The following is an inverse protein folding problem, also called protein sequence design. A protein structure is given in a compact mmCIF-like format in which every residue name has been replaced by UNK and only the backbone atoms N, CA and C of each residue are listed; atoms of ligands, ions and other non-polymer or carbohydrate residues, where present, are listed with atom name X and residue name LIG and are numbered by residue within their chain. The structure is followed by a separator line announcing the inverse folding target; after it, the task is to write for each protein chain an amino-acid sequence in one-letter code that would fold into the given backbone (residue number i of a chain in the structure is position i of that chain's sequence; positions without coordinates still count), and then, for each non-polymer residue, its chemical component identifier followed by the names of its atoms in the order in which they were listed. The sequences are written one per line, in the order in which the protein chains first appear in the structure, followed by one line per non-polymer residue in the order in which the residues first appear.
data_IF_183447725926
#
_entry.id   IF_183447725926
#
_cell.length_a   1.000
_cell.length_b   1.000
_cell.length_c   1.000
_cell.angle_alpha   90.00
_cell.angle_beta   90.00
_cell.angle_gamma   90.00
#
_symmetry.space_group_name_H-M   'P 1'
#
loop_
_entity.id
_entity.type
_entity.pdbx_description
1 polymer ?
#
# COMPACT_ATOMS: atom_id res chain seq x y z
N UNK A 1 16.23 16.41 -2.73
CA UNK A 1 15.58 16.25 -2.80
C UNK A 1 14.17 15.26 -3.25
N UNK A 2 14.78 14.08 -3.65
CA UNK A 2 13.43 13.66 -4.82
C UNK A 2 13.01 11.83 -3.54
N UNK A 3 13.93 11.40 -3.12
CA UNK A 3 13.58 10.57 -2.44
C UNK A 3 12.59 10.65 -1.36
N UNK A 4 12.93 11.83 -0.75
CA UNK A 4 12.33 12.09 0.33
C UNK A 4 10.80 12.12 0.32
N UNK A 5 10.36 13.28 -0.78
CA UNK A 5 8.87 13.41 -1.70
C UNK A 5 8.54 11.83 -1.87
N UNK A 6 8.98 10.62 -2.66
CA UNK A 6 8.85 9.47 -2.89
C UNK A 6 8.49 8.51 -1.84
N UNK A 7 9.60 8.40 -0.64
CA UNK A 7 8.74 7.88 0.25
C UNK A 7 7.34 8.48 1.17
N UNK A 8 7.87 9.60 1.36
CA UNK A 8 6.30 10.11 1.91
C UNK A 8 4.70 10.29 1.02
N UNK A 9 4.95 9.89 -0.28
CA UNK A 9 4.17 9.62 -1.31
C UNK A 9 3.66 8.00 -1.18
N UNK A 10 4.68 7.55 -0.91
CA UNK A 10 4.49 5.87 -0.67
C UNK A 10 4.07 6.06 0.26
N UNK A 11 4.53 6.37 1.55
CA UNK A 11 3.91 6.18 2.91
C UNK A 11 2.20 6.68 2.85
N UNK A 12 1.60 7.89 2.51
CA UNK A 12 0.47 8.53 2.05
C UNK A 12 -0.17 7.42 1.34
N UNK A 13 0.04 7.09 0.45
CA UNK A 13 -0.62 5.95 -0.81
C UNK A 13 -0.97 4.51 -0.04
N UNK A 14 0.25 4.23 1.11
CA UNK A 14 -0.32 3.11 1.61
C UNK A 14 -1.03 3.49 2.74
N UNK A 15 -0.98 3.97 3.35
CA UNK A 15 -1.66 4.34 4.19
C UNK A 15 -3.74 4.78 3.67
N UNK A 16 -3.76 5.34 2.75
CA UNK A 16 -4.67 5.51 1.72
C UNK A 16 -5.09 3.96 1.18
N UNK A 17 -4.56 3.15 0.94
CA UNK A 17 -5.03 2.03 0.52
C UNK A 17 -5.40 0.55 1.60
N UNK A 18 -4.80 1.16 3.34
CA UNK A 18 -5.12 0.12 4.20
C UNK A 18 -6.59 0.90 4.64
N UNK A 19 -6.62 2.11 4.54
CA UNK A 19 -8.49 2.46 4.79
C UNK A 19 -9.48 2.24 3.47
N UNK A 20 -8.85 1.69 2.38
CA UNK A 20 -9.79 1.50 1.75
C UNK A 20 -9.93 -0.19 1.77
N UNK A 21 -8.65 -0.69 2.13
CA UNK A 21 -8.84 -2.50 1.96
C UNK A 21 -9.80 -2.36 3.13
N UNK A 22 -9.90 -2.05 4.68
CA UNK A 22 -10.26 -1.98 5.56
C UNK A 22 -11.82 -2.02 5.31
N UNK A 23 -12.34 -0.74 4.95
CA UNK A 23 -13.75 -0.47 4.19
C UNK A 23 -14.15 -1.72 3.62
N UNK A 24 -13.66 -1.91 2.72
CA UNK A 24 -13.85 -3.18 2.03
C UNK A 24 -13.86 -4.70 2.71
N UNK A 25 -13.22 -4.31 3.27
CA UNK A 25 -13.23 -5.72 4.13
C UNK A 25 -14.71 -5.61 5.44
N UNK A 26 -14.28 -4.81 5.99
CA UNK A 26 -15.44 -4.56 6.62
C UNK A 26 -17.02 -4.56 6.22
N UNK A 27 -17.03 -4.68 4.68
CA UNK A 27 -18.12 -4.82 4.06
C UNK A 27 -18.49 -6.32 3.51
N UNK A 28 -17.56 -6.56 3.38
CA UNK A 28 -17.23 -7.95 3.12
C UNK A 28 -16.15 -9.00 3.41
N UNK A 29 -16.29 -9.58 4.77
CA UNK A 29 -15.00 -10.30 4.95
C UNK A 29 -14.18 -11.39 4.54
N UNK A 30 -13.25 -11.12 4.05
CA UNK A 30 -12.84 -12.83 3.49
C UNK A 30 -11.74 -13.06 3.98
N UNK A 31 -11.31 -14.11 4.35
CA UNK A 31 -9.82 -14.73 4.91
C UNK A 31 -9.19 -14.32 4.47
N UNK A 32 -8.67 -14.12 2.69
CA UNK A 32 -7.46 -13.76 1.90
C UNK A 32 -7.61 -12.35 1.84
N UNK A 33 -8.51 -11.03 1.90
CA UNK A 33 -8.62 -10.11 2.57
C UNK A 33 -8.23 -9.26 3.87
N UNK A 34 -8.44 -10.31 4.90
CA UNK A 34 -7.79 -10.45 6.17
C UNK A 34 -5.93 -10.73 6.42
N UNK A 35 -5.87 -11.62 5.51
CA UNK A 35 -4.24 -11.86 5.43
C UNK A 35 -3.52 -10.83 4.19
N UNK A 36 -4.50 -9.74 3.69
CA UNK A 36 -3.36 -8.92 3.37
C UNK A 36 -3.61 -7.19 3.69
N UNK A 37 -4.36 -7.36 4.85
CA UNK A 37 -4.28 -6.17 5.47
C UNK A 37 -3.60 -6.37 6.39
N UNK A 38 -3.35 -7.67 7.47
CA UNK A 38 -2.67 -7.33 8.24
C UNK A 38 -0.92 -7.19 7.42
N UNK A 39 -0.58 -7.87 6.49
CA UNK A 39 0.98 -7.75 5.51
C UNK A 39 0.69 -6.02 5.68
N UNK A 40 -0.61 -5.43 5.16
CA UNK A 40 -0.33 -3.69 4.33
C UNK A 40 -0.12 -3.62 5.92
N UNK A 41 -0.93 -3.42 6.85
CA UNK A 41 -0.51 -2.76 8.10
C UNK A 41 0.68 -3.05 8.88
N UNK A 42 1.27 -4.22 8.93
CA UNK A 42 3.03 -3.93 8.75
C UNK A 42 4.18 -3.29 8.06
N UNK A 43 3.33 -3.05 6.56
CA UNK A 43 4.30 -2.41 6.19
C UNK A 43 4.31 -0.77 5.87
N UNK A 44 2.78 -0.49 6.30
CA UNK A 44 2.84 1.12 6.36
C UNK A 44 3.42 1.44 8.20
N UNK A 45 3.63 0.57 8.99
CA UNK A 45 3.84 0.66 10.24
C UNK A 45 6.11 0.77 10.28
N UNK A 46 6.63 -0.69 9.22
CA UNK A 46 7.62 -0.03 9.51
C UNK A 46 8.45 1.02 8.36
N UNK A 47 7.79 1.31 7.12
CA UNK A 47 8.08 2.80 6.52
C UNK A 47 7.55 3.77 8.08
N UNK A 48 6.79 3.88 8.65
CA UNK A 48 6.59 5.09 9.19
C UNK A 48 7.72 4.94 10.27
N UNK A 49 7.93 3.89 10.95
CA UNK A 49 9.33 4.06 12.39
C UNK A 49 10.54 4.34 11.12
N UNK A 50 10.78 4.46 10.19
CA UNK A 50 12.02 4.86 9.35
C UNK A 50 11.91 6.20 9.10
N UNK A 51 10.81 7.19 8.91
CA UNK A 51 10.99 8.21 8.80
C UNK A 51 10.75 8.84 9.96
N UNK A 52 11.86 10.23 10.16
CA UNK A 52 11.89 10.71 11.06
C UNK A 52 10.60 11.38 11.72
N UNK A 53 10.46 11.48 13.02
CA UNK A 53 9.34 12.45 13.56
C UNK A 53 9.20 13.76 12.98
N UNK A 54 9.98 14.23 12.28
CA UNK A 54 9.68 15.81 12.36
C UNK A 54 8.82 15.54 10.46
N UNK A 55 9.24 14.51 9.99
CA UNK A 55 8.82 13.90 8.47
C UNK A 55 7.51 13.26 8.43
N UNK A 56 7.21 13.03 9.80
CA UNK A 56 5.61 12.49 10.16
C UNK A 56 4.34 13.82 9.87
N UNK A 57 4.60 14.11 8.40
CA UNK A 57 3.72 14.65 8.13
C UNK A 57 2.01 14.29 8.84
N UNK A 58 1.64 14.60 9.39
CA UNK A 58 -0.26 14.05 9.84
C UNK A 58 -0.80 13.82 8.28
N UNK A 59 -1.07 12.53 7.85
CA UNK A 59 -1.65 12.49 6.79
C UNK A 59 -3.26 12.61 6.81
N UNK A 60 -3.56 13.78 7.35
CA UNK A 60 -4.85 14.00 7.91
C UNK A 60 -6.14 14.22 6.62
N UNK A 61 -5.93 12.73 5.60
CA UNK A 61 -6.61 13.24 4.96
C UNK A 61 -8.10 12.36 4.85
N UNK A 62 -9.39 13.46 4.91
CA UNK A 62 -10.53 12.17 5.27
C UNK A 62 -10.88 11.24 4.40
N UNK A 63 -10.71 10.47 4.45
CA UNK A 63 -10.78 8.84 3.78
C UNK A 63 -12.31 9.62 3.10
N UNK A 64 -12.19 9.97 1.79
CA UNK A 64 -13.19 10.27 0.79
C UNK A 64 -14.32 8.67 1.17
N UNK A 65 -15.68 9.78 1.37
CA UNK A 65 -16.71 8.50 1.34
C UNK A 65 -17.27 8.27 -0.45
N UNK A 66 -16.12 7.02 -0.91
CA UNK A 66 -15.88 6.92 -2.44
C UNK A 66 -16.23 5.23 -1.52
N UNK A 67 -17.70 4.73 -2.39
CA UNK A 67 -18.03 3.19 -2.48
C UNK A 67 -16.41 2.57 -2.75
N UNK A 68 -15.55 2.07 -2.50
CA UNK A 68 -14.29 1.60 -3.19
C UNK A 68 -14.94 -0.12 -3.12
N UNK A 69 -14.47 -0.26 -4.23
CA UNK A 69 -14.50 -2.05 -4.59
C UNK A 69 -13.13 -2.82 -5.09
N UNK A 70 -13.49 -3.97 -5.36
CA UNK A 70 -12.35 -4.81 -5.15
C UNK A 70 -11.48 -4.49 -6.43
N UNK A 71 -12.05 -3.54 -8.08
CA UNK A 71 -11.40 -3.13 -9.04
C UNK A 71 -10.57 -2.04 -8.06
N UNK A 72 -10.99 -1.18 -7.67
CA UNK A 72 -10.39 -0.33 -7.19
C UNK A 72 -8.71 -0.29 -6.28
N UNK A 73 -9.31 -1.07 -5.12
CA UNK A 73 -7.93 -1.74 -4.53
C UNK A 73 -6.89 -2.20 -5.89
N UNK A 74 -7.33 -3.42 -6.54
CA UNK A 74 -6.39 -3.65 -7.34
C UNK A 74 -5.81 -2.44 -7.80
N UNK A 75 -6.42 -1.75 -8.73
CA UNK A 75 -5.83 -0.20 -9.11
C UNK A 75 -4.62 0.51 -8.79
N UNK A 76 -5.56 0.77 -7.12
CA UNK A 76 -4.87 1.38 -6.00
C UNK A 76 -3.49 0.85 -5.89
N UNK A 77 -3.29 -0.53 -5.77
CA UNK A 77 -2.05 -1.36 -5.36
C UNK A 77 -1.02 -1.60 -7.01
N UNK A 78 -2.00 -1.32 -7.88
CA UNK A 78 -0.83 -1.11 -9.12
C UNK A 78 0.19 0.05 -9.03
N UNK A 79 -0.90 1.33 -8.76
CA UNK A 79 -0.19 2.79 -8.22
C UNK A 79 0.57 2.57 -7.61
N UNK A 80 0.45 1.92 -6.40
CA UNK A 80 1.80 2.43 -5.26
C UNK A 80 2.93 1.06 -5.98
N UNK A 81 2.30 -0.28 -6.60
CA UNK A 81 4.24 -0.99 -7.11
C UNK A 81 4.53 0.25 -8.06
N UNK A 82 4.06 0.97 -8.90
CA UNK A 82 4.89 1.97 -9.75
C UNK A 82 5.26 2.98 -8.99
N UNK A 83 5.25 3.58 -7.65
CA UNK A 83 5.82 4.87 -6.40
C UNK A 83 7.11 4.14 -6.05
N UNK A 84 6.57 2.63 -5.86
CA UNK A 84 7.72 1.76 -5.10
C UNK A 84 9.14 1.58 -6.68
N UNK A 85 8.66 1.36 -7.19
CA UNK A 85 9.61 0.76 -8.59
C UNK A 85 10.79 2.53 -8.86
N UNK A 86 9.28 3.36 -9.20
CA UNK A 86 9.49 4.97 -8.62
C UNK A 86 11.11 5.37 -7.94
N UNK A 87 10.46 4.75 -6.76
CA UNK A 87 11.89 4.66 -5.52
C UNK A 87 12.63 4.51 -5.72
N UNK A 88 12.72 3.20 -5.78
CA UNK A 88 14.24 1.89 -6.15
C UNK A 88 15.05 2.61 -7.22
N UNK A 89 14.87 3.70 -8.61
CA UNK A 89 15.40 4.08 -9.00
C UNK A 89 16.41 5.45 -9.07
N UNK A 90 15.78 5.75 -7.90
CA UNK A 90 16.23 7.24 -7.41
C UNK A 90 17.61 7.00 -6.89
N UNK A 91 18.52 7.85 -7.83
CA UNK A 91 20.63 7.60 -7.43
C UNK A 91 20.76 7.96 -6.15
N UNK A 92 21.39 7.31 -5.82
CA UNK A 92 22.01 7.39 -4.56
C UNK A 92 21.05 6.93 -3.31
N UNK A 93 20.20 6.33 -3.35
CA UNK A 93 19.73 5.40 -2.60
C UNK A 93 20.27 4.87 -1.44
N UNK A 94 19.59 5.09 -0.26
CA UNK A 94 20.44 4.09 0.78
C UNK A 94 20.31 2.40 0.46
N UNK A 95 21.68 1.31 0.75
CA UNK A 95 21.00 0.37 0.32
C UNK A 95 20.00 -0.78 1.37
N UNK A 96 20.13 0.15 2.71
CA UNK A 96 19.19 -0.82 3.86
C UNK A 96 17.90 -0.34 3.14
N UNK A 97 17.66 0.92 3.02
CA UNK A 97 16.41 1.46 2.74
C UNK A 97 16.25 0.73 1.04
N UNK A 98 16.83 0.57 0.20
CA UNK A 98 16.25 -0.03 -1.09
C UNK A 98 15.91 -1.56 -0.47
N UNK A 99 16.70 -2.16 0.03
CA UNK A 99 16.15 -3.71 0.61
C UNK A 99 14.54 -3.29 1.03
N UNK A 100 14.33 -2.55 2.28
CA UNK A 100 12.98 -2.46 2.77
C UNK A 100 12.47 -2.54 1.56
N UNK A 101 12.59 -1.18 0.73
CA UNK A 101 11.37 -0.76 -0.22
C UNK A 101 11.09 -2.08 -1.17
N UNK A 102 12.38 -3.06 -1.54
CA UNK A 102 12.11 -3.79 -2.66
C UNK A 102 11.13 -5.07 -1.74
N UNK A 103 11.07 -5.08 -0.81
CA UNK A 103 10.57 -6.26 0.51
C UNK A 103 8.77 -5.77 0.27
N UNK A 104 8.52 -4.06 0.66
CA UNK A 104 7.37 -3.73 0.75
C UNK A 104 6.72 -4.16 -0.85
N UNK A 105 7.73 -3.26 -1.64
CA UNK A 105 6.93 -3.69 -2.93
C UNK A 105 6.74 -5.35 -3.56
N UNK A 106 7.46 -6.43 -3.22
CA UNK A 106 6.84 -7.51 -2.82
C UNK A 106 5.50 -8.09 -2.37
N UNK A 107 5.49 -6.87 -1.11
CA UNK A 107 4.29 -6.92 -0.67
C UNK A 107 2.89 -6.57 -0.99
N UNK A 108 3.07 -5.49 -1.66
CA UNK A 108 2.23 -4.58 -2.54
C UNK A 108 1.82 -5.56 -3.99
N UNK A 109 2.78 -6.47 -4.52
CA UNK A 109 2.87 -6.99 -6.12
C UNK A 109 1.83 -8.31 -5.25
N UNK A 110 2.18 -9.09 -3.90
CA UNK A 110 1.33 -9.96 -3.89
C UNK A 110 0.07 -9.50 -3.39
N UNK A 111 -0.33 -8.60 -2.57
CA UNK A 111 -1.62 -8.13 -2.41
C UNK A 111 -2.50 -8.07 -3.43
N UNK A 112 -1.73 -7.20 -4.56
CA UNK A 112 -2.52 -7.44 -5.72
C UNK A 112 -3.22 -8.81 -6.74
N UNK A 113 -2.28 -9.43 -6.36
CA UNK A 113 -2.57 -11.08 -7.25
C UNK A 113 -3.94 -11.75 -6.31
N UNK A 114 -3.45 -11.17 -4.59
CA UNK A 114 -4.46 -11.83 -3.86
C UNK A 114 -5.97 -11.08 -4.34
N UNK A 115 -6.18 -9.71 -4.32
CA UNK A 115 -7.19 -9.34 -4.16
C UNK A 115 -7.65 -9.61 -6.08
N UNK A 116 -6.79 -9.83 -7.13
CA UNK A 116 -7.22 -9.95 -7.97
C UNK A 116 -8.27 -11.56 -8.27
N UNK A 117 -7.40 -12.37 -7.36
CA UNK A 117 -8.15 -13.88 -7.22
C UNK A 117 -9.38 -13.63 -6.11
N UNK A 118 -9.44 -13.01 -5.49
CA UNK A 118 -11.13 -12.80 -4.81
C UNK A 118 -12.05 -11.71 -5.81
N UNK A 119 -11.88 -11.08 -6.82
CA UNK A 119 -12.68 -10.70 -7.61
C UNK A 119 -12.96 -11.43 -8.37
N UNK A 120 -12.31 -12.43 -9.30
CA UNK A 120 -12.10 -13.43 -10.38
C UNK A 120 -13.14 -14.95 -9.56
N UNK A 121 -12.89 -15.25 -8.32
CA UNK A 121 -13.86 -15.90 -7.45
C UNK A 121 -15.52 -15.33 -7.41
N UNK A 122 -15.40 -14.26 -7.18
CA UNK A 122 -16.55 -13.44 -7.32
C UNK A 122 -17.63 -13.60 -8.97
N UNK A 123 -16.37 -13.26 -9.74
CA UNK A 123 -17.19 -13.39 -11.30
C UNK A 123 -17.68 -14.33 -11.82
N UNK A 124 -17.46 -15.83 -11.52
CA UNK A 124 -17.98 -17.08 -11.58
C UNK A 124 -18.98 -17.73 -10.72
N UNK A 125 -19.01 -16.95 -9.57
CA UNK A 125 -19.95 -17.85 -8.48
C UNK A 125 -21.37 -16.96 -8.72
#
# INVERSE_FOLDING_TARGET
MPLKRAIVKILSDLETSLDAMERVYAADPSPILHGVLVRRRRAALVLRNRLSRKDRIRSSRPAASLKLALPDLIQMESTLLALFDDALHVAGIDPELATILRGLRSEVEQARYSLAAVQRSKTVG
#
